data_IF_207989059162
#
_entry.id   IF_207989059162
#
_cell.length_a   1.000
_cell.length_b   1.000
_cell.length_c   1.000
_cell.angle_alpha   90.00
_cell.angle_beta   90.00
_cell.angle_gamma   90.00
#
_symmetry.space_group_name_H-M   'P 1'
#
loop_
_entity.id
_entity.type
_entity.pdbx_description
1 polymer ?
#
# COMPACT_ATOMS: atom_id res chain seq x y z
N UNK A 1 12.63 24.14 4.09
CA UNK A 1 11.73 23.10 4.35
C UNK A 1 9.86 24.10 4.22
N UNK A 2 9.65 23.80 3.06
CA UNK A 2 7.96 24.63 3.32
C UNK A 2 7.24 23.26 3.97
N UNK A 3 6.69 23.36 5.11
CA UNK A 3 5.98 23.02 6.04
C UNK A 3 4.30 23.13 5.33
N UNK A 4 3.96 22.07 4.55
CA UNK A 4 2.39 22.21 4.56
C UNK A 4 1.76 21.95 5.32
N UNK A 5 0.35 22.01 5.27
CA UNK A 5 -0.84 21.80 6.44
C UNK A 5 -1.56 20.80 5.46
N UNK A 6 -1.80 20.32 4.05
CA UNK A 6 -2.46 19.68 3.21
C UNK A 6 -2.73 18.63 3.87
N UNK A 7 -3.47 18.27 3.58
CA UNK A 7 -4.00 16.87 4.75
C UNK A 7 -4.09 16.50 6.15
N UNK A 8 -3.77 17.25 6.84
CA UNK A 8 -4.13 17.55 7.80
C UNK A 8 -5.01 18.21 9.05
N UNK A 9 -6.27 18.18 8.52
CA UNK A 9 -7.65 18.82 8.92
C UNK A 9 -8.55 18.58 7.27
N UNK A 10 -9.81 18.52 7.73
CA UNK A 10 -10.84 18.65 6.70
C UNK A 10 -10.54 19.63 5.54
N UNK A 11 -10.67 21.02 6.43
CA UNK A 11 -10.39 22.62 5.51
C UNK A 11 -8.87 22.11 4.97
N UNK A 12 -8.40 21.75 4.95
CA UNK A 12 -6.77 21.74 4.81
C UNK A 12 -6.67 20.57 3.20
N UNK A 13 -7.87 19.96 3.46
CA UNK A 13 -7.85 18.49 2.56
C UNK A 13 -8.81 18.83 1.18
N UNK A 14 -8.05 19.41 0.18
CA UNK A 14 -8.79 19.49 -1.09
C UNK A 14 -9.06 18.42 -1.85
N UNK A 15 -9.66 17.96 -2.75
CA UNK A 15 -10.08 16.70 -3.11
C UNK A 15 -10.03 16.51 -4.62
N UNK A 16 -9.34 16.47 -5.94
CA UNK A 16 -9.66 16.66 -7.08
C UNK A 16 -10.04 14.93 -7.60
N UNK A 17 -10.43 13.95 -7.01
CA UNK A 17 -11.19 13.04 -6.77
C UNK A 17 -12.38 12.79 -7.06
N UNK A 18 -12.68 11.54 -6.64
CA UNK A 18 -13.97 10.97 -6.68
C UNK A 18 -14.51 10.91 -5.68
N UNK A 19 -13.68 11.45 -4.53
CA UNK A 19 -14.17 11.13 -3.02
C UNK A 19 -13.55 12.52 -2.59
N UNK A 20 -13.76 12.71 -1.82
CA UNK A 20 -13.99 14.21 -0.70
C UNK A 20 -13.56 13.37 0.89
N UNK A 21 -12.85 13.98 1.50
CA UNK A 21 -13.19 13.89 3.31
C UNK A 21 -14.47 14.51 3.94
N UNK A 22 -14.73 13.98 4.42
CA UNK A 22 -16.42 14.00 5.31
C UNK A 22 -15.89 14.48 6.42
N UNK A 23 -15.10 13.81 7.35
CA UNK A 23 -14.54 13.59 8.21
C UNK A 23 -13.47 12.68 8.57
N UNK A 24 -12.62 13.42 9.83
CA UNK A 24 -11.53 12.80 10.20
C UNK A 24 -11.36 12.88 11.46
N UNK A 25 -11.51 11.85 12.44
CA UNK A 25 -11.30 11.78 13.76
C UNK A 25 -9.73 10.79 13.99
N UNK A 26 -8.78 12.01 14.29
CA UNK A 26 -7.48 11.27 14.10
C UNK A 26 -7.24 10.21 14.93
N UNK A 27 -6.62 8.80 14.50
CA UNK A 27 -6.73 7.67 15.59
C UNK A 27 -7.93 6.84 15.61
N UNK A 28 -8.93 7.03 14.83
CA UNK A 28 -10.16 6.38 15.19
C UNK A 28 -10.24 6.22 13.84
N UNK A 29 -11.21 7.26 13.34
CA UNK A 29 -12.12 7.02 11.90
C UNK A 29 -11.71 8.00 10.75
N UNK A 30 -11.79 7.94 9.44
CA UNK A 30 -11.70 8.89 8.12
C UNK A 30 -13.11 8.35 7.39
N UNK A 31 -13.87 9.39 7.63
CA UNK A 31 -15.10 9.25 5.88
C UNK A 31 -14.95 9.63 5.27
N UNK A 32 -15.28 9.53 3.93
CA UNK A 32 -14.55 9.81 2.32
C UNK A 32 -16.51 9.54 2.09
N UNK A 33 -17.13 10.79 0.87
CA UNK A 33 -18.33 10.57 0.40
C UNK A 33 -17.57 11.15 -0.97
N UNK A 34 -18.71 10.70 -1.84
CA UNK A 34 -18.75 10.84 -3.31
C UNK A 34 -18.27 12.36 -3.71
N UNK A 35 -17.45 12.90 -4.02
CA UNK A 35 -17.09 14.32 -4.78
C UNK A 35 -17.94 14.50 -5.52
N UNK A 36 -19.27 15.15 -5.70
CA UNK A 36 -20.24 16.02 -6.80
C UNK A 36 -19.61 17.04 -7.80
N UNK A 37 -18.49 17.50 -7.35
CA UNK A 37 -17.96 17.93 -8.24
C UNK A 37 -16.91 17.61 -9.17
N UNK A 38 -16.71 16.18 -9.11
CA UNK A 38 -15.68 15.90 -9.92
C UNK A 38 -15.90 15.97 -11.25
N UNK A 39 -14.54 16.03 -12.15
CA UNK A 39 -15.00 16.31 -13.45
C UNK A 39 -15.49 15.03 -13.93
N UNK A 40 -15.47 13.60 -13.67
CA UNK A 40 -16.18 12.60 -14.52
C UNK A 40 -17.38 11.95 -14.37
N UNK A 41 -18.16 12.18 -13.43
CA UNK A 41 -19.75 12.77 -13.26
C UNK A 41 -20.40 13.40 -14.50
N UNK A 42 -21.25 12.48 -14.92
CA UNK A 42 -22.35 12.49 -15.92
C UNK A 42 -23.96 12.03 -14.98
N UNK A 43 -24.83 13.08 -15.81
CA UNK A 43 -26.34 13.18 -15.31
C UNK A 43 -27.06 11.92 -16.19
N UNK A 44 -27.49 11.11 -15.41
CA UNK A 44 -28.88 10.33 -16.31
C UNK A 44 -29.79 11.12 -16.59
N UNK A 45 -31.07 10.67 -17.47
CA UNK A 45 -32.38 11.24 -17.59
C UNK A 45 -33.27 11.39 -16.54
N UNK A 46 -32.90 10.60 -15.54
CA UNK A 46 -33.26 10.93 -14.05
C UNK A 46 -32.79 11.57 -12.99
N UNK A 47 -31.90 12.17 -13.06
CA UNK A 47 -30.95 13.26 -12.51
C UNK A 47 -29.66 12.49 -11.40
N UNK A 48 -29.89 11.11 -11.65
CA UNK A 48 -28.62 10.53 -11.15
C UNK A 48 -27.10 10.58 -11.61
N UNK A 49 -26.26 10.86 -10.73
CA UNK A 49 -24.95 10.52 -11.29
C UNK A 49 -24.19 9.48 -11.61
N UNK A 50 -23.20 8.95 -12.99
CA UNK A 50 -22.60 7.93 -12.45
C UNK A 50 -21.69 8.53 -13.26
N UNK A 51 -20.43 7.34 -13.37
CA UNK A 51 -18.89 8.38 -13.95
C UNK A 51 -18.73 7.44 -15.23
N UNK A 52 -18.27 8.51 -15.90
CA UNK A 52 -18.04 8.04 -17.09
C UNK A 52 -16.94 6.89 -17.52
N UNK A 53 -16.21 6.58 -16.33
CA UNK A 53 -15.20 5.73 -16.96
C UNK A 53 -16.24 3.74 -16.19
N UNK A 54 -15.38 3.48 -17.45
CA UNK A 54 -15.96 1.69 -17.05
C UNK A 54 -14.66 0.33 -17.19
N UNK A 55 -15.08 -0.26 -16.67
CA UNK A 55 -13.85 -1.47 -16.84
C UNK A 55 -15.08 -2.92 -17.19
N UNK A 56 -13.92 -4.08 -17.94
CA UNK A 56 -14.73 -4.67 -17.74
C UNK A 56 -14.18 -6.10 -17.05
N UNK A 57 -15.28 -6.77 -16.75
CA UNK A 57 -15.24 -8.15 -15.88
C UNK A 57 -16.43 -8.86 -16.72
N UNK A 58 -15.48 -10.50 -17.10
CA UNK A 58 -16.45 -11.04 -17.43
C UNK A 58 -17.22 -10.73 -18.91
N UNK A 59 -16.00 -9.91 -19.64
CA UNK A 59 -16.97 -9.77 -20.45
C UNK A 59 -18.05 -8.33 -20.55
N UNK A 60 -18.33 -8.25 -19.31
CA UNK A 60 -19.61 -7.00 -18.72
C UNK A 60 -19.06 -5.77 -18.89
N UNK A 61 -19.46 -4.97 -19.02
CA UNK A 61 -19.23 -3.36 -19.10
C UNK A 61 -19.97 -2.77 -17.36
N UNK A 62 -18.82 -2.83 -16.27
CA UNK A 62 -19.68 -2.48 -15.38
C UNK A 62 -18.76 -1.06 -15.23
N UNK A 63 -20.13 0.12 -14.30
CA UNK A 63 -19.39 1.40 -13.63
C UNK A 63 -18.48 1.26 -12.87
N UNK A 64 -17.10 1.92 -13.19
CA UNK A 64 -16.57 2.74 -11.95
C UNK A 64 -17.56 3.54 -10.86
N UNK A 65 -16.81 3.96 -9.41
CA UNK A 65 -17.15 4.41 -8.82
C UNK A 65 -18.78 4.60 -7.93
N UNK A 66 -19.05 3.40 -8.24
CA UNK A 66 -20.61 2.74 -7.83
C UNK A 66 -20.58 3.38 -6.39
N UNK A 67 -19.38 3.18 -5.46
CA UNK A 67 -19.55 3.39 -3.85
C UNK A 67 -20.04 5.02 -3.57
N UNK A 68 -20.73 5.19 -3.05
CA UNK A 68 -21.01 6.70 -2.22
C UNK A 68 -20.29 7.21 -0.96
N UNK A 69 -19.96 6.27 -0.05
CA UNK A 69 -19.28 6.47 0.92
C UNK A 69 -18.55 5.34 1.64
N UNK A 70 -17.61 5.78 1.87
CA UNK A 70 -16.79 4.86 2.24
C UNK A 70 -15.77 5.11 3.74
N UNK A 71 -15.72 4.42 4.71
CA UNK A 71 -15.51 4.55 6.15
C UNK A 71 -14.41 3.84 6.57
N UNK A 72 -13.14 4.39 7.04
CA UNK A 72 -11.93 3.48 6.95
C UNK A 72 -11.76 3.96 8.66
N UNK A 73 -12.06 2.41 9.82
CA UNK A 73 -11.87 2.52 10.63
C UNK A 73 -10.06 2.09 10.89
N UNK A 74 -9.97 2.91 12.14
CA UNK A 74 -8.53 2.60 12.89
C UNK A 74 -8.98 1.52 14.08
N UNK A 75 -8.14 0.24 13.88
CA UNK A 75 -8.31 -0.74 14.38
C UNK A 75 -7.30 -1.40 14.73
N UNK A 76 -6.91 -2.67 15.88
CA UNK A 76 -6.40 -3.47 15.81
C UNK A 76 -6.22 -5.02 15.15
N UNK A 77 -5.42 -5.66 14.94
CA UNK A 77 -5.64 -6.43 13.75
C UNK A 77 -7.11 -7.84 14.74
N UNK A 78 -6.89 -7.98 15.66
CA UNK A 78 -7.60 -9.42 16.12
C UNK A 78 -9.31 -8.34 16.30
N UNK A 79 -9.72 -7.50 16.21
CA UNK A 79 -10.69 -6.34 16.10
C UNK A 79 -11.10 -6.21 14.61
N UNK A 80 -10.44 -6.11 13.48
CA UNK A 80 -10.47 -6.24 12.21
C UNK A 80 -10.91 -7.56 11.62
N UNK A 81 -10.40 -8.36 12.44
CA UNK A 81 -10.86 -9.91 12.02
C UNK A 81 -12.54 -10.31 12.43
N UNK A 82 -12.34 -10.29 13.90
CA UNK A 82 -13.81 -10.15 14.10
C UNK A 82 -14.64 -8.97 13.87
N UNK A 83 -14.15 -8.02 12.81
CA UNK A 83 -15.93 -7.36 12.64
C UNK A 83 -15.76 -7.58 11.05
N UNK A 84 -14.87 -8.11 10.18
CA UNK A 84 -15.39 -9.21 8.96
C UNK A 84 -15.60 -10.36 8.99
N UNK A 85 -15.91 -10.79 10.00
CA UNK A 85 -15.92 -12.10 10.16
C UNK A 85 -17.65 -12.18 10.48
N UNK A 86 -18.26 -10.64 11.40
CA UNK A 86 -19.10 -10.53 11.49
C UNK A 86 -20.15 -9.69 9.91
N UNK A 87 -19.17 -9.27 9.21
CA UNK A 87 -20.03 -8.79 8.04
C UNK A 87 -19.41 -7.34 8.04
N UNK A 88 -19.57 -6.44 9.09
CA UNK A 88 -19.01 -5.03 9.11
C UNK A 88 -17.79 -4.11 8.83
N UNK A 89 -16.98 -5.34 8.57
CA UNK A 89 -16.05 -4.56 7.32
C UNK A 89 -15.88 -5.30 6.03
N UNK A 90 -15.65 -5.04 5.07
CA UNK A 90 -15.57 -5.15 3.46
C UNK A 90 -14.63 -6.00 2.89
N UNK A 91 -13.59 -5.67 3.67
CA UNK A 91 -12.28 -6.50 3.65
C UNK A 91 -11.42 -6.70 4.94
N UNK A 92 -10.73 -7.22 4.54
CA UNK A 92 -9.51 -7.59 5.70
C UNK A 92 -8.47 -8.50 4.91
N UNK A 93 -7.16 -8.27 5.45
CA UNK A 93 -5.88 -8.50 5.08
C UNK A 93 -5.48 -9.53 6.33
N UNK A 94 -5.35 -11.01 6.01
CA UNK A 94 -4.77 -12.23 7.18
C UNK A 94 -3.85 -11.94 7.21
N UNK A 95 -3.31 -12.37 8.74
CA UNK A 95 -1.86 -12.18 9.07
C UNK A 95 -1.32 -13.14 8.19
N UNK A 96 0.03 -13.28 8.38
CA UNK A 96 0.76 -14.37 7.41
C UNK A 96 0.76 -15.41 8.28
N UNK A 97 0.38 -15.60 9.72
CA UNK A 97 0.17 -17.26 10.08
C UNK A 97 -0.99 -16.99 9.99
N UNK A 98 -2.33 -16.59 9.45
CA UNK A 98 -3.22 -17.00 8.99
C UNK A 98 -3.40 -17.17 7.79
N UNK A 99 -2.87 -16.80 7.00
CA UNK A 99 -2.74 -17.32 5.12
C UNK A 99 -2.59 -18.30 5.19
N UNK A 100 -2.69 -19.37 5.97
CA UNK A 100 -2.12 -20.51 5.42
C UNK A 100 -3.44 -21.36 5.76
N UNK A 101 -4.64 -20.92 6.73
CA UNK A 101 -5.96 -21.22 6.93
C UNK A 101 -6.68 -20.66 6.02
N UNK A 102 -6.34 -19.84 5.11
CA UNK A 102 -7.41 -19.15 4.33
C UNK A 102 -7.02 -19.34 3.14
N UNK A 103 -5.98 -20.46 2.69
CA UNK A 103 -5.27 -20.37 1.31
C UNK A 103 -6.44 -20.70 0.34
N UNK A 104 -7.43 -21.60 0.96
CA UNK A 104 -8.31 -22.44 -0.24
C UNK A 104 -9.55 -21.53 -0.26
N UNK A 105 -9.76 -20.16 0.69
CA UNK A 105 -10.62 -19.18 0.68
C UNK A 105 -11.14 -19.02 -1.08
N UNK A 106 -12.24 -18.63 -1.42
CA UNK A 106 -12.69 -17.95 -2.69
C UNK A 106 -12.79 -16.68 -2.17
N UNK A 107 -12.61 -15.99 -1.48
CA UNK A 107 -12.80 -14.72 -1.31
C UNK A 107 -11.21 -13.72 -0.87
N UNK A 108 -10.09 -15.15 -0.46
CA UNK A 108 -8.82 -14.54 -0.70
C UNK A 108 -8.22 -14.17 -2.44
N UNK A 109 -8.01 -13.41 -2.30
CA UNK A 109 -7.79 -12.07 -3.60
C UNK A 109 -5.84 -12.07 -3.23
N UNK A 110 -5.14 -12.78 -3.78
CA UNK A 110 -3.78 -12.13 -4.11
C UNK A 110 -3.42 -11.46 -5.20
N UNK A 111 -3.15 -10.08 -4.99
CA UNK A 111 -2.17 -9.30 -5.92
C UNK A 111 -0.92 -9.11 -5.91
N UNK A 112 -0.52 -8.66 -7.51
CA UNK A 112 0.99 -8.32 -7.02
C UNK A 112 1.18 -6.70 -6.68
N UNK A 113 1.96 -6.40 -5.59
CA UNK A 113 2.28 -5.16 -5.37
C UNK A 113 2.91 -4.30 -6.40
N UNK A 114 2.40 -3.24 -6.58
CA UNK A 114 3.37 -2.05 -7.25
C UNK A 114 4.67 -1.68 -7.34
N UNK A 115 5.55 -2.09 -6.18
CA UNK A 115 6.56 -1.72 -5.31
C UNK A 115 7.43 -3.02 -5.21
N UNK A 116 8.95 -2.77 -5.56
CA UNK A 116 9.82 -4.05 -4.63
C UNK A 116 10.34 -3.48 -3.64
N UNK A 117 10.75 -4.58 -2.50
CA UNK A 117 10.92 -4.24 -1.80
C UNK A 117 13.00 -4.54 -1.96
N UNK A 118 13.67 -3.64 -1.39
CA UNK A 118 14.86 -3.99 -1.63
C UNK A 118 16.01 -2.98 -0.13
N UNK A 119 16.92 -3.64 -0.43
CA UNK A 119 18.14 -3.02 0.14
C UNK A 119 19.11 -2.22 -0.55
N UNK A 120 18.95 -1.09 -0.04
CA UNK A 120 19.76 0.26 -0.48
C UNK A 120 21.20 0.67 0.53
N UNK A 121 22.24 0.30 -0.44
CA UNK A 121 23.62 0.47 0.25
C UNK A 121 23.78 1.86 0.33
N UNK A 122 24.31 2.57 1.34
CA UNK A 122 24.85 3.65 1.19
C UNK A 122 26.32 3.53 0.46
N UNK A 123 26.41 4.19 -0.71
CA UNK A 123 27.85 3.54 -1.10
C UNK A 123 28.78 4.71 -0.89
N UNK A 124 28.73 6.10 -0.60
CA UNK A 124 29.17 7.31 -0.33
C UNK A 124 30.80 6.66 0.91
N UNK A 125 31.64 7.01 0.30
CA UNK A 125 32.89 6.46 1.20
C UNK A 125 33.13 7.51 2.06
N UNK A 126 33.09 8.91 1.78
CA UNK A 126 33.43 9.86 2.95
C UNK A 126 32.29 9.86 3.76
N UNK A 127 31.04 9.82 3.43
CA UNK A 127 29.70 9.52 4.44
C UNK A 127 30.06 8.19 4.97
N UNK A 128 30.45 7.24 4.97
CA UNK A 128 30.75 5.92 4.95
C UNK A 128 32.24 6.26 6.77
N UNK A 129 33.25 6.39 5.86
CA UNK A 129 34.41 7.06 6.89
C UNK A 129 33.98 8.33 8.27
N UNK A 130 33.26 8.96 7.82
CA UNK A 130 32.10 9.89 8.73
C UNK A 130 31.63 8.96 10.23
N UNK A 131 30.84 7.87 9.57
CA UNK A 131 30.13 7.68 10.30
C UNK A 131 30.70 6.33 11.07
N UNK A 132 31.86 6.06 10.75
CA UNK A 132 33.04 4.83 11.11
C UNK A 132 33.40 5.42 12.07
N UNK A 133 33.96 7.02 12.33
CA UNK A 133 35.18 7.54 12.82
C UNK A 133 33.91 7.57 14.49
N UNK A 134 32.59 7.54 14.02
CA UNK A 134 32.14 8.30 15.42
C UNK A 134 31.15 6.80 16.25
N UNK A 135 31.73 5.93 15.81
CA UNK A 135 31.31 4.56 16.16
C UNK A 135 31.94 3.08 16.67
N UNK A 136 33.80 3.64 16.51
CA UNK A 136 34.67 2.77 16.68
C UNK A 136 34.45 1.32 16.20
N UNK A 137 35.71 0.63 15.87
CA UNK A 137 35.67 -0.52 15.56
C UNK A 137 34.22 -1.33 14.32
N UNK A 138 33.70 -0.55 13.44
CA UNK A 138 33.08 -0.54 12.23
C UNK A 138 33.86 -0.31 11.42
N UNK A 139 33.76 -1.05 10.32
CA UNK A 139 33.75 -0.72 8.50
C UNK A 139 32.63 -0.47 7.71
N UNK A 140 32.06 0.25 7.88
CA UNK A 140 31.24 0.65 7.24
C UNK A 140 31.34 0.68 5.73
N UNK A 141 32.87 1.39 5.63
CA UNK A 141 33.22 1.52 4.30
C UNK A 141 33.59 0.18 2.81
N UNK A 142 33.22 -0.73 3.61
CA UNK A 142 33.21 -2.16 2.55
C UNK A 142 31.74 -2.04 1.79
N UNK A 143 30.90 -1.39 2.33
CA UNK A 143 29.54 -1.05 1.27
C UNK A 143 29.49 -0.38 0.30
N UNK A 144 30.65 0.48 0.29
CA UNK A 144 31.31 1.08 -1.14
C UNK A 144 31.34 0.20 -2.03
N UNK A 145 32.17 -1.05 -1.48
CA UNK A 145 32.95 -2.43 -2.48
C UNK A 145 31.52 -3.26 -3.26
N UNK A 146 31.53 -3.19 -4.74
CA UNK A 146 31.00 -3.71 -5.59
C UNK A 146 30.61 -5.55 -5.13
N UNK A 147 31.64 -5.98 -4.84
CA UNK A 147 32.10 -7.13 -4.72
C UNK A 147 31.40 -7.85 -3.31
N UNK A 148 31.54 -6.86 -2.41
CA UNK A 148 30.83 -7.01 -1.14
C UNK A 148 29.44 -7.06 -1.40
N UNK A 149 28.82 -6.07 -2.21
CA UNK A 149 27.41 -6.04 -2.50
C UNK A 149 27.20 -7.10 -3.30
N UNK A 150 27.30 -7.63 -4.16
CA UNK A 150 26.83 -8.93 -4.97
C UNK A 150 27.24 -10.18 -4.33
N UNK A 151 28.44 -10.35 -3.58
CA UNK A 151 28.38 -11.61 -2.49
C UNK A 151 27.12 -11.50 -1.48
N UNK A 152 26.78 -10.27 -0.66
CA UNK A 152 25.42 -9.88 -0.07
C UNK A 152 24.26 -10.65 -0.68
N UNK A 153 24.18 -9.82 -2.26
CA UNK A 153 23.33 -10.51 -2.56
C UNK A 153 22.83 -12.32 -3.20
N UNK A 154 24.08 -12.68 -3.29
CA UNK A 154 24.31 -14.17 -3.58
C UNK A 154 24.05 -15.08 -2.19
N UNK A 155 24.62 -14.18 -1.17
CA UNK A 155 24.30 -15.00 -0.26
C UNK A 155 22.85 -15.05 0.61
N UNK A 156 21.66 -14.20 -0.08
CA UNK A 156 20.36 -13.96 0.32
C UNK A 156 20.01 -15.25 -0.60
N UNK A 157 19.12 -16.43 -0.30
CA UNK A 157 18.23 -16.82 -0.40
C UNK A 157 16.72 -16.49 -0.57
N UNK A 158 16.16 -15.66 -1.78
CA UNK A 158 15.25 -14.72 -1.58
C UNK A 158 13.92 -15.88 -1.46
N UNK A 159 14.12 -17.12 -2.08
CA UNK A 159 13.03 -17.75 -1.68
C UNK A 159 12.76 -17.98 -0.28
N UNK A 160 13.36 -18.23 0.66
CA UNK A 160 13.76 -19.06 1.92
C UNK A 160 13.04 -17.33 2.81
N UNK A 161 13.74 -16.86 2.27
CA UNK A 161 13.13 -15.29 2.75
C UNK A 161 11.78 -14.79 2.58
N UNK A 162 11.28 -14.94 1.25
CA UNK A 162 9.62 -14.34 1.55
C UNK A 162 8.91 -15.70 1.82
N UNK A 163 9.49 -16.79 2.47
CA UNK A 163 8.48 -17.95 2.83
C UNK A 163 8.38 -17.63 4.10
N UNK A 164 9.82 -17.28 5.25
CA UNK A 164 9.60 -16.53 6.16
C UNK A 164 9.00 -15.51 6.85
N UNK A 165 8.74 -14.23 5.57
CA UNK A 165 7.74 -13.27 5.33
C UNK A 165 6.66 -13.70 4.77
N UNK A 166 6.05 -14.62 4.96
CA UNK A 166 4.91 -14.79 4.47
C UNK A 166 4.32 -13.68 3.55
N UNK A 167 3.43 -13.84 2.25
CA UNK A 167 2.74 -13.05 1.23
C UNK A 167 3.76 -12.77 0.36
N UNK A 168 4.99 -12.92 0.47
CA UNK A 168 5.67 -12.25 -0.60
C UNK A 168 6.47 -12.74 -1.32
N UNK A 169 6.52 -12.60 -2.76
CA UNK A 169 7.09 -13.26 -3.77
C UNK A 169 8.80 -12.70 -3.89
N UNK A 170 9.44 -13.74 -4.43
CA UNK A 170 10.88 -13.55 -4.52
C UNK A 170 11.56 -12.77 -6.08
N UNK A 171 11.81 -11.08 -5.44
CA UNK A 171 11.97 -10.12 -7.03
C UNK A 171 13.71 -10.20 -7.30
N UNK A 172 14.15 -10.51 -7.97
CA UNK A 172 15.03 -10.47 -8.61
C UNK A 172 15.54 -8.97 -9.63
N UNK A 173 14.56 -8.38 -9.63
CA UNK A 173 14.98 -7.11 -10.44
C UNK A 173 14.48 -6.05 -9.74
N UNK A 174 14.64 -4.50 -9.74
CA UNK A 174 14.21 -3.55 -8.72
C UNK A 174 12.76 -3.09 -9.92
N UNK A 175 12.72 -3.51 -11.20
CA UNK A 175 11.53 -3.70 -12.08
C UNK A 175 10.50 -4.54 -11.71
N UNK A 176 9.08 -3.91 -11.07
CA UNK A 176 7.89 -4.76 -11.03
C UNK A 176 7.48 -5.42 -12.49
N UNK A 177 6.88 -6.59 -13.03
CA UNK A 177 6.20 -6.73 -14.16
C UNK A 177 5.26 -5.78 -14.78
N UNK A 178 4.75 -4.78 -13.99
CA UNK A 178 4.06 -3.76 -14.21
C UNK A 178 4.49 -2.28 -14.79
N UNK A 179 5.88 -2.30 -15.30
CA UNK A 179 6.92 -1.32 -15.73
C UNK A 179 7.65 -2.15 -16.70
#
# INVERSE_FOLDING_TARGET
LVTTTYGTSLETTKSYGVYKMQSLEKGKQVVFVRNENWYGWKTDKNGNLYSFTNFLVDGEKRQQYKTTKVVIDVMDEAAMKQAFLKGDLADWSPSAEELSTYSLSDQLYKVDETYTMSFFFNTNVDHLKKMDSSKGNVNSVVLSNLNFRKAFSYAINRAEYVTATEGYKPAFSLMNGLY
#
